data_IF_075793854186
#
_entry.id   IF_075793854186
#
_cell.length_a   1.000
_cell.length_b   1.000
_cell.length_c   1.000
_cell.angle_alpha   90.00
_cell.angle_beta   90.00
_cell.angle_gamma   90.00
#
_symmetry.space_group_name_H-M   'P 1'
#
loop_
_entity.id
_entity.type
_entity.pdbx_description
1 polymer ?
#
# COMPACT_ATOMS: atom_id res chain seq x y z
N UNK A 1 -5.90 27.60 0.59
CA UNK A 1 -6.20 26.65 -0.23
C UNK A 1 -5.89 25.03 0.69
N UNK A 2 -6.68 24.79 1.32
CA UNK A 2 -6.03 23.57 2.12
C UNK A 2 -6.95 22.61 3.01
N UNK A 3 -8.26 22.42 2.26
CA UNK A 3 -8.94 21.52 2.99
C UNK A 3 -9.63 20.35 1.96
N UNK A 4 -8.89 20.48 1.02
CA UNK A 4 -9.20 19.22 -0.17
C UNK A 4 -8.78 18.33 -0.03
N UNK A 5 -7.63 18.01 0.70
CA UNK A 5 -6.98 16.82 0.71
C UNK A 5 -6.39 16.11 1.48
N UNK A 6 -6.98 16.26 2.37
CA UNK A 6 -6.90 15.14 4.33
C UNK A 6 -7.19 14.02 4.08
N UNK A 7 -8.79 13.98 3.53
CA UNK A 7 -9.39 12.71 3.45
C UNK A 7 -8.51 12.05 2.85
N UNK A 8 -8.43 12.44 1.46
CA UNK A 8 -7.43 11.50 0.26
C UNK A 8 -6.36 10.93 0.67
N UNK A 9 -5.58 11.67 1.52
CA UNK A 9 -4.09 11.18 2.44
C UNK A 9 -4.20 10.52 3.36
N UNK A 10 -5.24 10.64 3.86
CA UNK A 10 -5.62 9.97 5.17
C UNK A 10 -6.09 8.64 4.50
N UNK A 11 -6.66 7.96 3.61
CA UNK A 11 -7.03 6.97 2.69
C UNK A 11 -5.53 6.31 2.06
N UNK A 12 -4.62 6.98 1.25
CA UNK A 12 -3.62 6.77 1.31
C UNK A 12 -2.52 6.25 2.19
N UNK A 13 -2.51 6.96 3.50
CA UNK A 13 -1.62 6.77 4.81
C UNK A 13 -2.26 5.13 5.35
N UNK A 14 -3.27 4.60 5.16
CA UNK A 14 -3.90 3.89 5.77
C UNK A 14 -3.51 2.34 4.82
N UNK A 15 -3.85 2.48 3.37
CA UNK A 15 -3.05 1.87 2.23
C UNK A 15 -1.70 1.41 3.29
N UNK A 16 -0.88 2.57 2.48
CA UNK A 16 0.03 2.37 2.97
C UNK A 16 0.66 1.35 4.68
N UNK A 17 -0.07 2.11 5.48
CA UNK A 17 0.09 1.10 6.85
C UNK A 17 -0.16 -0.33 6.52
N UNK A 18 -1.35 -0.81 5.73
CA UNK A 18 -2.18 -1.93 6.09
C UNK A 18 -0.75 -2.75 4.97
N UNK A 19 -0.39 -2.90 3.90
CA UNK A 19 0.59 -2.80 3.43
C UNK A 19 2.27 -3.12 4.32
N UNK A 20 2.59 -2.26 5.05
CA UNK A 20 3.44 -2.18 5.78
C UNK A 20 3.67 -3.41 7.17
N UNK A 21 2.83 -3.88 7.02
CA UNK A 21 1.97 -5.13 7.90
C UNK A 21 2.12 -6.43 7.07
N UNK A 22 1.87 -5.94 5.89
CA UNK A 22 2.39 -7.59 4.88
C UNK A 22 4.05 -8.02 4.86
N UNK A 23 4.75 -6.30 4.62
CA UNK A 23 6.41 -6.41 4.64
C UNK A 23 6.76 -6.87 6.17
N UNK A 24 6.06 -6.62 7.30
CA UNK A 24 6.83 -6.73 8.45
C UNK A 24 7.20 -5.28 8.68
N UNK A 25 7.40 -4.07 8.29
CA UNK A 25 8.11 -3.04 8.17
C UNK A 25 7.29 -2.29 9.20
N UNK A 26 8.54 -1.39 9.96
CA UNK A 26 7.79 -0.39 10.54
C UNK A 26 7.29 0.91 10.02
N UNK A 27 6.20 1.41 9.71
CA UNK A 27 6.30 2.70 8.86
C UNK A 27 6.82 4.18 8.80
N UNK A 28 6.76 4.37 10.59
CA UNK A 28 7.09 5.38 10.84
C UNK A 28 8.68 5.77 10.58
N UNK A 29 9.54 4.89 10.52
CA UNK A 29 11.38 5.07 10.09
C UNK A 29 11.24 4.19 8.45
N UNK A 30 10.35 3.76 7.80
CA UNK A 30 10.75 3.57 6.16
C UNK A 30 9.71 4.14 5.54
N UNK A 31 8.93 4.77 5.71
CA UNK A 31 8.04 4.88 4.49
C UNK A 31 7.40 6.18 4.86
N UNK A 32 8.02 7.23 3.63
CA UNK A 32 7.50 8.37 3.32
C UNK A 32 7.04 9.02 2.06
N UNK A 33 6.12 9.91 2.70
CA UNK A 33 5.26 10.41 1.66
C UNK A 33 5.56 11.75 1.06
N UNK A 34 5.59 12.30 -0.62
CA UNK A 34 6.09 13.29 -1.48
C UNK A 34 4.88 13.69 -2.11
N UNK A 35 4.65 14.82 -2.54
CA UNK A 35 3.83 15.12 -3.63
C UNK A 35 4.66 16.02 -4.29
N UNK A 36 5.01 15.73 -5.62
CA UNK A 36 5.42 16.17 -6.51
C UNK A 36 4.82 16.30 -8.19
N UNK A 37 4.25 17.32 -8.74
CA UNK A 37 3.28 17.06 -9.50
C UNK A 37 4.04 17.00 -10.91
N UNK A 38 5.68 17.76 -11.09
CA UNK A 38 6.73 17.82 -12.17
C UNK A 38 7.31 16.44 -12.61
N UNK A 39 6.63 15.35 -11.59
CA UNK A 39 7.81 14.21 -11.61
C UNK A 39 6.58 12.65 -12.43
N UNK A 40 7.59 12.23 -13.02
CA UNK A 40 6.63 10.77 -13.54
C UNK A 40 7.14 9.67 -12.51
N UNK A 41 8.12 10.62 -11.65
CA UNK A 41 8.38 8.73 -10.18
C UNK A 41 7.43 8.45 -9.74
N UNK A 42 7.06 7.66 -9.42
CA UNK A 42 5.65 6.95 -8.62
C UNK A 42 6.42 6.53 -7.09
N UNK A 43 7.14 6.09 -7.40
CA UNK A 43 7.68 5.62 -5.56
C UNK A 43 9.30 5.12 -6.17
N UNK A 44 9.96 5.64 -4.97
CA UNK A 44 11.61 5.52 -4.89
C UNK A 44 11.90 4.67 -3.33
N UNK A 45 13.18 4.32 -3.86
CA UNK A 45 13.94 3.85 -2.93
C UNK A 45 15.18 4.44 -2.56
N UNK A 46 15.31 5.16 -1.20
CA UNK A 46 16.39 5.79 -1.02
C UNK A 46 17.22 5.51 0.21
N UNK A 47 18.38 5.04 0.51
CA UNK A 47 18.67 4.65 1.65
C UNK A 47 18.12 3.61 2.90
N UNK A 48 17.64 2.59 1.70
CA UNK A 48 16.30 1.84 2.47
C UNK A 48 15.12 2.28 3.06
N UNK A 49 15.03 3.55 3.16
CA UNK A 49 13.55 3.86 2.88
C UNK A 49 12.74 4.02 1.96
N UNK A 50 11.59 3.84 1.72
CA UNK A 50 10.40 3.81 0.69
C UNK A 50 9.97 5.27 0.78
N UNK A 51 9.79 5.96 -0.27
CA UNK A 51 8.81 7.37 -1.10
C UNK A 51 7.84 6.68 -1.68
N UNK A 52 7.11 7.25 -1.21
CA UNK A 52 5.51 7.00 -2.54
C UNK A 52 5.08 8.60 -2.73
N UNK A 53 4.67 8.59 -4.06
CA UNK A 53 3.91 10.11 -4.83
C UNK A 53 3.13 9.96 -4.50
N UNK A 54 2.25 10.72 -3.56
CA UNK A 54 1.01 11.39 -3.35
C UNK A 54 0.08 11.83 -4.52
N UNK A 55 0.50 12.38 -5.59
CA UNK A 55 -0.10 12.62 -6.55
C UNK A 55 -0.41 11.70 -7.75
N UNK A 56 0.11 10.37 -8.17
CA UNK A 56 -0.15 9.76 -8.41
C UNK A 56 -1.36 8.57 -7.52
N UNK A 57 -1.35 8.92 -6.42
CA UNK A 57 -2.62 7.91 -5.62
C UNK A 57 -3.72 8.62 -5.53
N UNK A 58 -3.73 10.21 -5.96
CA UNK A 58 -4.74 11.45 -6.03
C UNK A 58 -5.24 10.55 -7.59
N UNK A 59 -4.00 10.68 -8.69
CA UNK A 59 -4.62 10.49 -10.31
C UNK A 59 -5.31 9.09 -10.26
N UNK A 60 -5.16 7.95 -9.49
CA UNK A 60 -5.61 6.39 -9.78
C UNK A 60 -6.51 5.90 -9.28
N UNK A 61 -6.60 6.47 -7.90
CA UNK A 61 -7.22 5.28 -6.66
C UNK A 61 -7.76 6.08 -5.91
N UNK A 62 -7.57 7.48 -5.68
CA UNK A 62 -8.21 8.22 -4.63
C UNK A 62 -9.98 8.38 -4.89
N UNK A 63 -10.59 8.05 -6.02
CA UNK A 63 -11.87 8.15 -6.55
C UNK A 63 -12.79 7.26 -5.74
N UNK A 64 -11.99 5.55 -6.25
CA UNK A 64 -12.48 4.64 -5.74
C UNK A 64 -11.98 3.78 -4.81
N UNK A 65 -11.44 4.54 -4.09
CA UNK A 65 -11.16 4.43 -2.76
C UNK A 65 -12.07 5.02 -1.70
N UNK A 66 -12.95 5.98 -2.15
CA UNK A 66 -13.91 7.14 -1.13
C UNK A 66 -14.03 6.21 0.10
N UNK A 67 -14.87 4.97 -0.12
CA UNK A 67 -15.54 4.34 0.74
C UNK A 67 -14.46 3.29 1.64
N UNK A 68 -13.60 2.52 1.00
CA UNK A 68 -12.80 1.27 1.52
C UNK A 68 -11.72 1.59 -0.11
N UNK A 69 -10.64 0.76 0.33
CA UNK A 69 -9.41 0.78 -0.25
C UNK A 69 -10.19 -0.79 -1.11
N UNK A 70 -9.69 -0.18 -2.45
CA UNK A 70 -9.79 -1.44 -3.71
C UNK A 70 -8.95 -2.71 -3.42
N UNK A 71 -9.53 -3.93 -4.19
CA UNK A 71 -7.95 -4.50 -4.67
C UNK A 71 -7.71 -4.18 -5.88
N UNK A 72 -7.57 -3.69 -6.39
CA UNK A 72 -6.79 -2.99 -7.29
C UNK A 72 -6.24 -1.79 -7.00
N UNK A 73 -6.46 -0.92 -5.98
CA UNK A 73 -5.32 -0.18 -5.57
C UNK A 73 -4.27 -1.17 -4.74
N UNK A 74 -5.03 -1.56 -3.83
CA UNK A 74 -4.34 -2.48 -2.60
C UNK A 74 -3.11 -3.17 -3.75
N UNK A 75 -3.46 -4.25 -4.88
CA UNK A 75 -3.12 -4.95 -5.69
C UNK A 75 -1.26 -4.08 -5.75
N UNK A 76 -1.89 -2.57 -6.47
CA UNK A 76 -0.92 -1.93 -6.86
C UNK A 76 0.37 -1.37 -6.34
N UNK A 77 -0.58 -0.80 -5.40
CA UNK A 77 0.38 -0.40 -4.34
C UNK A 77 1.40 -1.38 -3.71
N UNK A 78 0.94 -2.71 -3.54
CA UNK A 78 1.72 -3.88 -3.18
C UNK A 78 2.84 -4.32 -4.31
N UNK A 79 2.68 -4.06 -5.22
CA UNK A 79 3.38 -4.37 -6.52
C UNK A 79 4.26 -3.31 -6.59
N UNK A 80 4.34 -1.62 -6.37
CA UNK A 80 4.80 -1.03 -6.08
C UNK A 80 5.92 -1.28 -4.59
N UNK A 81 5.56 -1.61 -3.69
CA UNK A 81 6.15 -2.26 -2.67
C UNK A 81 7.14 -3.10 -2.76
N UNK A 82 7.12 -4.08 -3.64
CA UNK A 82 7.85 -5.19 -4.41
C UNK A 82 9.16 -4.86 -4.85
N UNK A 83 8.36 -3.80 -5.81
CA UNK A 83 9.72 -3.01 -6.50
C UNK A 83 10.46 -2.23 -5.71
N UNK A 84 10.15 -1.27 -4.66
CA UNK A 84 10.55 -0.05 -3.86
C UNK A 84 11.48 -1.35 -3.02
N UNK A 85 11.28 -2.39 -2.61
CA UNK A 85 11.88 -3.41 -1.90
C UNK A 85 12.96 -3.76 -2.63
N UNK A 86 13.13 -4.34 -4.03
CA UNK A 86 13.79 -4.86 -4.94
C UNK A 86 15.44 -4.12 -4.84
N UNK A 87 15.17 -2.80 -4.53
CA UNK A 87 16.15 -1.48 -4.89
C UNK A 87 16.81 -1.61 -3.66
N UNK A 88 16.74 -2.39 -2.48
CA UNK A 88 17.59 -2.76 -1.19
C UNK A 88 18.79 -3.48 -1.79
N UNK A 89 18.97 -4.15 -2.68
CA UNK A 89 19.68 -5.55 -3.53
C UNK A 89 20.17 -5.26 -4.45
N UNK A 90 19.50 -4.28 -5.71
CA UNK A 90 19.69 -4.08 -7.10
C UNK A 90 19.24 -2.66 -7.67
N UNK A 91 20.27 -1.87 -7.87
CA UNK A 91 19.68 -0.28 -8.06
C UNK A 91 18.72 -0.45 -9.34
N UNK A 92 19.72 -0.63 -10.63
CA UNK A 92 19.20 -0.97 -11.93
C UNK A 92 18.22 -2.31 -12.24
N UNK A 93 17.40 -1.98 -13.01
CA UNK A 93 16.64 -2.39 -13.29
C UNK A 93 16.73 -3.38 -14.55
N UNK A 94 17.33 -4.69 -14.29
CA UNK A 94 17.76 -5.92 -15.08
C UNK A 94 17.56 -6.98 -14.58
N UNK A 95 17.97 -7.85 -14.64
CA UNK A 95 17.15 -9.86 -14.30
C UNK A 95 17.30 -9.78 -13.18
N UNK A 96 18.43 -9.42 -12.21
CA UNK A 96 18.84 -9.28 -10.82
C UNK A 96 17.53 -8.79 -10.17
N UNK A 97 17.37 -7.48 -10.58
CA UNK A 97 16.09 -6.78 -9.78
C UNK A 97 14.83 -7.48 -10.34
N UNK A 98 14.65 -7.54 -11.50
CA UNK A 98 13.11 -8.57 -11.78
C UNK A 98 13.41 -9.66 -10.49
N UNK A 99 14.40 -10.71 -10.39
CA UNK A 99 14.36 -11.83 -9.50
C UNK A 99 13.74 -11.26 -8.17
N UNK A 100 14.48 -10.41 -7.76
CA UNK A 100 14.05 -10.06 -6.39
C UNK A 100 12.76 -9.35 -6.20
N UNK A 101 12.45 -8.62 -7.09
CA UNK A 101 10.91 -7.73 -7.38
C UNK A 101 10.01 -9.30 -7.05
N UNK A 102 10.02 -10.25 -8.34
CA UNK A 102 8.86 -10.77 -8.41
C UNK A 102 9.16 -11.95 -6.98
N UNK A 103 10.43 -12.25 -6.58
CA UNK A 103 10.36 -13.07 -5.19
C UNK A 103 10.34 -12.35 -4.13
N UNK A 104 9.84 -11.03 -3.67
CA UNK A 104 8.93 -9.86 -2.82
C UNK A 104 7.20 -10.29 -3.10
N UNK A 105 7.21 -10.22 -4.42
CA UNK A 105 5.33 -10.73 -4.49
C UNK A 105 4.90 -12.31 -4.49
N UNK A 106 5.95 -13.21 -4.54
CA UNK A 106 6.03 -14.49 -4.57
C UNK A 106 6.04 -14.62 -2.78
N UNK A 107 6.55 -14.66 -1.98
CA UNK A 107 6.95 -14.52 -0.93
C UNK A 107 5.65 -13.62 0.34
N UNK A 108 5.20 -12.65 -0.57
CA UNK A 108 4.58 -12.11 0.50
C UNK A 108 3.11 -11.73 -0.09
N UNK A 109 2.63 -12.36 -0.83
CA UNK A 109 1.39 -12.87 -1.71
C UNK A 109 0.44 -13.39 -0.82
N UNK A 110 0.58 -14.84 0.20
CA UNK A 110 -0.21 -15.24 0.86
C UNK A 110 -0.67 -14.38 2.08
N UNK A 111 0.09 -13.33 2.86
CA UNK A 111 -0.25 -12.38 3.73
C UNK A 111 -1.14 -11.02 3.12
N UNK A 112 -0.27 -10.54 1.83
CA UNK A 112 -1.21 -9.53 1.21
C UNK A 112 -2.86 -10.29 0.72
N UNK A 113 -3.39 -11.60 0.06
CA UNK A 113 -4.50 -12.11 -0.17
C UNK A 113 -4.95 -12.17 1.22
N UNK A 114 -4.42 -12.63 2.61
CA UNK A 114 -5.37 -12.64 3.90
C UNK A 114 -5.64 -11.18 4.03
N UNK A 115 -4.87 -10.23 3.70
CA UNK A 115 -5.30 -8.66 4.37
C UNK A 115 -6.29 -8.31 3.26
N UNK A 116 -6.40 -8.87 1.76
CA UNK A 116 -7.58 -8.70 1.00
C UNK A 116 -8.64 -9.00 1.76
N UNK A 117 -8.86 -10.67 1.95
CA UNK A 117 -10.40 -10.68 2.24
C UNK A 117 -10.94 -9.97 3.70
N UNK A 118 -10.20 -9.43 4.48
CA UNK A 118 -10.42 -8.76 5.54
C UNK A 118 -10.78 -7.02 4.93
N UNK A 119 -10.83 -6.66 4.24
CA UNK A 119 -11.48 -5.89 3.44
C UNK A 119 -12.48 -5.97 2.71
N UNK A 120 -12.92 -7.16 2.07
CA UNK A 120 -13.78 -7.99 1.40
C UNK A 120 -15.14 -8.18 2.08
N UNK A 121 -15.29 -8.09 3.62
CA UNK A 121 -16.32 -8.90 4.63
C UNK A 121 -17.14 -7.32 4.83
N UNK A 122 -17.90 -7.49 4.66
CA UNK A 122 -18.72 -6.91 5.10
C UNK A 122 -18.95 -6.81 6.89
N UNK A 123 -18.93 -5.33 7.46
CA UNK A 123 -18.96 -5.91 8.95
C UNK A 123 -20.56 -5.94 9.61
N UNK A 124 -20.92 -6.89 9.05
CA UNK A 124 -22.16 -7.29 9.54
C UNK A 124 -22.12 -8.82 10.43
N UNK A 125 -21.04 -8.81 10.99
CA UNK A 125 -21.01 -9.90 11.85
C UNK A 125 -20.26 -9.85 13.33
N UNK A 126 -20.39 -8.56 13.76
CA UNK A 126 -19.95 -8.29 14.71
C UNK A 126 -20.82 -8.03 15.66
N UNK A 127 -22.32 -7.79 15.33
CA UNK A 127 -23.48 -7.27 16.06
C UNK A 127 -24.23 -8.65 16.32
N UNK A 128 -23.86 -9.54 16.46
CA UNK A 128 -25.15 -11.24 16.20
C UNK A 128 -24.44 -12.12 17.48
N UNK A 129 -23.61 -11.41 18.23
CA UNK A 129 -23.22 -12.13 19.55
C UNK A 129 -23.44 -11.74 20.82
N UNK A 130 -23.89 -10.83 20.91
CA UNK A 130 -24.56 -10.67 21.94
C UNK A 130 -26.31 -10.62 22.19
N UNK A 131 -27.09 -11.62 22.29
CA UNK A 131 -28.06 -11.41 22.81
C UNK A 131 -28.50 -12.92 22.61
N UNK A 132 -28.99 -12.99 23.84
CA UNK A 132 -29.90 -14.22 24.59
C UNK A 132 -29.13 -15.66 24.89
N UNK A 133 -28.96 -15.93 26.11
CA UNK A 133 -29.42 -16.84 26.68
C UNK A 133 -30.23 -16.57 27.94
N UNK A 134 -31.32 -17.26 27.69
CA UNK A 134 -32.31 -17.44 29.21
C UNK A 134 -31.73 -17.43 30.37
#
# INVERSE_FOLDING_TARGET
MSHTRTAPLTRFINILKDLSGVFGIVPTKVIHLFYDDNTTCIAFNFNRSLFFNFKFYLGYHDNECITRPTVNAMTYWFMTFCHELAHNYVHDHNAKHEHYFSSFAEVYMPKFLDILKNHEAPNELLHKSKRVKY
#
